data_IF_198364493303
#
_entry.id   IF_198364493303
#
_cell.length_a   1.000
_cell.length_b   1.000
_cell.length_c   1.000
_cell.angle_alpha   90.00
_cell.angle_beta   90.00
_cell.angle_gamma   90.00
#
_symmetry.space_group_name_H-M   'P 1'
#
loop_
_entity.id
_entity.type
_entity.pdbx_description
1 polymer ?
2 non-polymer ?
3 water ?
#
# COMPACT_ATOMS: atom_id res chain seq x y z
N UNK A 5 1.35 30.99 -2.70
CA UNK A 5 2.02 30.55 -3.92
C UNK A 5 2.64 29.17 -3.74
N UNK A 6 3.18 28.64 -4.82
CA UNK A 6 3.66 27.27 -4.85
C UNK A 6 5.11 27.14 -4.40
N UNK A 7 5.45 25.94 -3.94
CA UNK A 7 6.81 25.59 -3.53
C UNK A 7 7.73 25.71 -4.72
N UNK A 8 8.89 26.33 -4.51
CA UNK A 8 9.85 26.54 -5.59
C UNK A 8 11.30 26.27 -5.19
N UNK A 9 11.54 26.07 -3.89
CA UNK A 9 12.90 25.85 -3.38
C UNK A 9 12.99 24.57 -2.54
N UNK A 10 14.16 23.91 -2.54
CA UNK A 10 14.36 22.70 -1.73
C UNK A 10 14.23 22.97 -0.22
N UNK A 11 14.70 24.12 0.24
CA UNK A 11 14.61 24.48 1.66
C UNK A 11 13.17 24.44 2.14
N UNK A 12 12.26 24.91 1.30
CA UNK A 12 10.84 24.95 1.66
C UNK A 12 10.30 23.53 1.84
N UNK A 13 10.65 22.66 0.90
CA UNK A 13 10.17 21.28 0.93
C UNK A 13 10.78 20.53 2.11
N UNK A 14 11.83 21.09 2.68
CA UNK A 14 12.57 20.43 3.75
C UNK A 14 11.78 20.36 5.06
N UNK A 15 10.80 21.23 5.22
CA UNK A 15 10.02 21.28 6.47
C UNK A 15 9.02 20.14 6.58
N UNK A 16 8.87 19.37 5.50
CA UNK A 16 8.03 18.18 5.52
C UNK A 16 8.83 16.97 5.05
N UNK A 17 10.16 17.07 5.17
CA UNK A 17 11.06 15.99 4.79
C UNK A 17 11.33 15.09 6.00
N UNK A 18 11.18 13.79 5.79
CA UNK A 18 11.41 12.81 6.86
C UNK A 18 12.69 12.04 6.63
N UNK A 19 13.57 12.06 7.63
CA UNK A 19 14.83 11.33 7.61
C UNK A 19 14.56 9.87 7.94
N UNK A 20 15.51 9.00 7.59
CA UNK A 20 15.37 7.58 7.91
C UNK A 20 15.32 7.35 9.42
N UNK A 21 16.04 8.20 10.17
CA UNK A 21 16.04 8.11 11.63
C UNK A 21 14.63 8.28 12.19
N UNK A 22 13.96 9.36 11.79
CA UNK A 22 12.59 9.62 12.26
C UNK A 22 11.66 8.47 11.91
N UNK A 23 11.70 8.02 10.66
CA UNK A 23 10.90 6.90 10.22
C UNK A 23 11.16 5.68 11.09
N UNK A 24 12.43 5.41 11.35
CA UNK A 24 12.80 4.31 12.22
C UNK A 24 12.18 4.50 13.59
N UNK A 25 12.26 5.72 14.11
CA UNK A 25 11.74 6.04 15.42
C UNK A 25 10.22 5.86 15.53
N UNK A 26 9.51 6.12 14.43
CA UNK A 26 8.04 6.22 14.47
C UNK A 26 7.30 5.01 13.92
N UNK A 27 8.01 4.08 13.30
CA UNK A 27 7.33 3.07 12.47
C UNK A 27 6.44 2.12 13.26
N UNK A 28 6.51 2.16 14.58
CA UNK A 28 5.64 1.32 15.43
C UNK A 28 4.58 2.12 16.16
N UNK A 29 4.65 3.45 16.07
CA UNK A 29 3.64 4.30 16.69
C UNK A 29 2.35 4.24 15.87
N UNK A 30 1.19 4.08 16.54
CA UNK A 30 -0.05 4.21 15.77
C UNK A 30 -0.19 5.58 15.11
N UNK A 31 -0.92 5.64 14.01
CA UNK A 31 -1.03 6.84 13.19
C UNK A 31 0.34 7.25 12.63
N UNK A 32 1.20 6.25 12.41
CA UNK A 32 2.43 6.44 11.64
C UNK A 32 2.05 6.87 10.23
N UNK A 33 1.09 6.14 9.66
CA UNK A 33 0.67 6.36 8.29
C UNK A 33 -0.02 7.71 8.09
N UNK A 34 -0.79 8.15 9.07
CA UNK A 34 -1.46 9.45 8.98
C UNK A 34 -0.41 10.55 9.02
N UNK A 35 0.57 10.35 9.89
CA UNK A 35 1.64 11.31 10.08
C UNK A 35 2.53 11.43 8.83
N UNK A 36 3.01 10.29 8.33
CA UNK A 36 3.99 10.32 7.26
C UNK A 36 3.40 10.55 5.87
N UNK A 37 2.13 10.22 5.68
CA UNK A 37 1.49 10.43 4.39
C UNK A 37 1.39 11.94 4.13
N UNK A 38 1.89 12.35 2.97
CA UNK A 38 1.94 13.77 2.63
C UNK A 38 3.32 14.36 2.84
N UNK A 39 4.14 13.69 3.64
CA UNK A 39 5.54 14.09 3.79
C UNK A 39 6.34 13.62 2.58
N UNK A 40 7.56 14.12 2.48
CA UNK A 40 8.46 13.78 1.39
C UNK A 40 9.72 13.11 1.94
N UNK A 41 10.34 12.26 1.11
CA UNK A 41 11.61 11.65 1.47
C UNK A 41 12.64 11.80 0.36
N UNK A 42 13.91 11.66 0.74
CA UNK A 42 15.01 11.53 -0.20
C UNK A 42 15.30 10.04 -0.34
N UNK A 43 14.89 9.47 -1.48
CA UNK A 43 14.93 8.02 -1.65
C UNK A 43 16.07 7.54 -2.54
N UNK A 44 16.87 6.63 -2.02
CA UNK A 44 17.94 6.01 -2.77
C UNK A 44 17.41 4.98 -3.77
N UNK A 45 17.78 5.15 -5.03
CA UNK A 45 17.30 4.30 -6.12
C UNK A 45 18.42 3.51 -6.81
N UNK A 46 19.63 3.54 -6.26
CA UNK A 46 20.75 2.81 -6.83
C UNK A 46 22.01 3.61 -7.14
N UNK A 47 22.75 3.16 -8.16
CA UNK A 47 24.05 3.74 -8.54
C UNK A 47 24.10 4.25 -9.98
N UNK A 48 24.83 5.34 -10.16
CA UNK A 48 25.07 5.95 -11.46
C UNK A 48 26.58 6.22 -11.59
N UNK A 49 27.26 5.45 -12.43
CA UNK A 49 28.72 5.47 -12.50
C UNK A 49 29.33 5.09 -11.16
N UNK A 50 28.70 4.14 -10.48
CA UNK A 50 29.17 3.69 -9.18
C UNK A 50 29.17 4.84 -8.17
N UNK A 51 28.05 5.55 -8.10
CA UNK A 51 27.87 6.65 -7.15
C UNK A 51 26.40 6.72 -6.77
N UNK A 52 26.09 6.77 -5.47
CA UNK A 52 24.68 6.63 -5.06
C UNK A 52 23.80 7.77 -5.53
N UNK A 53 22.64 7.43 -6.10
CA UNK A 53 21.70 8.42 -6.61
C UNK A 53 20.42 8.46 -5.77
N UNK A 54 19.83 9.64 -5.66
CA UNK A 54 18.66 9.86 -4.82
C UNK A 54 17.59 10.66 -5.55
N UNK A 55 16.35 10.55 -5.06
CA UNK A 55 15.23 11.28 -5.64
C UNK A 55 14.32 11.87 -4.57
N UNK A 56 13.76 13.03 -4.88
CA UNK A 56 12.66 13.58 -4.12
C UNK A 56 11.45 12.70 -4.39
N UNK A 57 10.74 12.30 -3.33
CA UNK A 57 9.52 11.52 -3.50
C UNK A 57 8.50 11.84 -2.42
N UNK A 58 7.24 11.87 -2.81
CA UNK A 58 6.15 12.07 -1.87
C UNK A 58 5.67 10.74 -1.35
N UNK A 59 5.40 10.67 -0.04
CA UNK A 59 4.78 9.49 0.54
C UNK A 59 3.27 9.58 0.31
N UNK A 60 2.75 8.70 -0.53
CA UNK A 60 1.33 8.67 -0.84
C UNK A 60 0.62 7.56 -0.08
N UNK A 61 1.38 6.76 0.66
CA UNK A 61 0.81 5.67 1.42
C UNK A 61 1.82 4.78 2.11
N UNK A 62 1.35 4.04 3.11
CA UNK A 62 2.17 3.08 3.82
C UNK A 62 1.64 1.67 3.54
N UNK A 63 2.55 0.80 3.18
CA UNK A 63 2.23 -0.56 2.80
C UNK A 63 2.75 -1.50 3.87
N UNK A 64 2.01 -2.58 4.14
CA UNK A 64 2.49 -3.63 5.02
C UNK A 64 2.89 -4.82 4.16
N UNK A 65 4.20 -4.99 3.99
CA UNK A 65 4.72 -6.03 3.12
C UNK A 65 4.69 -7.38 3.79
N UNK A 66 4.97 -8.41 3.01
CA UNK A 66 4.91 -9.79 3.48
C UNK A 66 6.22 -10.21 4.17
N UNK A 67 7.13 -9.27 4.36
CA UNK A 67 8.48 -9.57 4.85
C UNK A 67 8.98 -8.58 5.89
N UNK A 68 9.21 -9.07 7.10
CA UNK A 68 9.84 -8.27 8.15
C UNK A 68 11.31 -8.16 7.84
N UNK A 69 11.84 -6.95 7.96
CA UNK A 69 13.25 -6.69 7.68
C UNK A 69 13.81 -5.68 8.69
N UNK A 70 15.13 -5.54 8.67
CA UNK A 70 15.85 -4.71 9.62
C UNK A 70 15.89 -3.26 9.19
N UNK A 71 15.48 -2.38 10.10
CA UNK A 71 15.60 -0.94 9.91
C UNK A 71 16.34 -0.36 11.10
N UNK A 72 17.63 -0.10 10.90
CA UNK A 72 18.51 0.33 11.97
C UNK A 72 18.40 -0.57 13.18
N UNK A 73 17.95 0.00 14.30
CA UNK A 73 17.87 -0.72 15.56
C UNK A 73 16.53 -1.42 15.79
N UNK A 74 15.66 -1.39 14.79
CA UNK A 74 14.37 -2.07 14.90
C UNK A 74 14.05 -2.88 13.65
N UNK A 75 12.88 -3.52 13.68
CA UNK A 75 12.44 -4.37 12.59
C UNK A 75 11.03 -4.00 12.19
N UNK A 76 10.73 -4.10 10.90
CA UNK A 76 9.41 -3.73 10.42
C UNK A 76 9.07 -4.46 9.13
N UNK A 77 7.78 -4.57 8.85
CA UNK A 77 7.32 -5.08 7.56
C UNK A 77 6.80 -3.97 6.66
N UNK A 78 6.93 -2.73 7.12
CA UNK A 78 6.34 -1.60 6.40
C UNK A 78 7.18 -1.16 5.21
N UNK A 79 6.48 -0.64 4.20
CA UNK A 79 7.09 -0.04 3.03
C UNK A 79 6.42 1.29 2.77
N UNK A 80 7.11 2.17 2.06
CA UNK A 80 6.54 3.45 1.67
C UNK A 80 6.16 3.44 0.21
N UNK A 81 4.92 3.79 -0.06
CA UNK A 81 4.45 4.02 -1.41
C UNK A 81 4.88 5.44 -1.78
N UNK A 82 5.84 5.52 -2.69
CA UNK A 82 6.51 6.78 -3.01
C UNK A 82 6.22 7.23 -4.45
N UNK A 83 5.90 8.51 -4.59
CA UNK A 83 5.61 9.11 -5.90
C UNK A 83 6.64 10.18 -6.30
N UNK A 84 7.22 10.00 -7.48
CA UNK A 84 8.08 10.96 -8.13
C UNK A 84 7.42 11.30 -9.46
N UNK A 85 6.64 12.38 -9.48
CA UNK A 85 5.85 12.72 -10.63
C UNK A 85 4.95 11.57 -11.03
N UNK A 86 5.17 11.03 -12.23
CA UNK A 86 4.37 9.92 -12.72
C UNK A 86 4.81 8.56 -12.20
N UNK A 87 5.99 8.50 -11.59
CA UNK A 87 6.52 7.22 -11.15
C UNK A 87 6.09 6.95 -9.71
N UNK A 88 5.40 5.83 -9.49
CA UNK A 88 4.99 5.45 -8.14
C UNK A 88 5.46 4.04 -7.83
N UNK A 89 6.12 3.88 -6.68
CA UNK A 89 6.63 2.56 -6.31
C UNK A 89 6.77 2.39 -4.81
N UNK A 90 6.73 1.15 -4.35
CA UNK A 90 6.94 0.84 -2.94
C UNK A 90 8.42 0.62 -2.66
N UNK A 91 8.94 1.34 -1.65
CA UNK A 91 10.32 1.17 -1.20
C UNK A 91 10.34 0.74 0.25
N UNK A 92 11.31 -0.09 0.61
CA UNK A 92 11.56 -0.39 2.02
C UNK A 92 12.19 0.84 2.67
N UNK A 93 11.90 1.06 3.94
CA UNK A 93 12.32 2.29 4.61
C UNK A 93 13.84 2.42 4.72
N UNK A 94 14.54 1.30 4.59
CA UNK A 94 15.99 1.30 4.73
C UNK A 94 16.68 2.10 3.62
N UNK A 95 15.97 2.33 2.52
CA UNK A 95 16.55 3.02 1.38
C UNK A 95 16.36 4.53 1.43
N UNK A 96 15.70 5.02 2.48
CA UNK A 96 15.54 6.46 2.69
C UNK A 96 16.84 7.06 3.20
N UNK A 97 17.17 8.25 2.71
CA UNK A 97 18.37 8.98 3.14
C UNK A 97 18.08 9.86 4.36
N UNK A 98 19.13 10.12 5.13
CA UNK A 98 19.03 11.04 6.27
C UNK A 98 19.46 12.45 5.87
N UNK A 99 19.80 12.63 4.60
CA UNK A 99 20.35 13.89 4.12
C UNK A 99 19.30 14.74 3.42
N UNK A 100 19.58 16.04 3.33
CA UNK A 100 18.65 16.98 2.72
C UNK A 100 18.64 16.81 1.20
N UNK A 101 17.66 17.42 0.56
CA UNK A 101 17.59 17.42 -0.90
C UNK A 101 18.67 18.33 -1.45
N UNK A 102 19.38 17.89 -2.49
CA UNK A 102 20.22 18.79 -3.25
C UNK A 102 19.31 19.69 -4.05
N UNK A 103 19.83 20.83 -4.49
CA UNK A 103 19.07 21.68 -5.40
C UNK A 103 18.80 20.86 -6.66
N UNK A 104 19.79 20.09 -7.08
CA UNK A 104 19.72 19.27 -8.28
C UNK A 104 18.54 18.30 -8.21
N UNK A 105 18.51 17.51 -7.15
CA UNK A 105 17.44 16.54 -6.94
C UNK A 105 16.07 17.24 -6.98
N UNK A 106 15.97 18.39 -6.30
CA UNK A 106 14.74 19.16 -6.29
C UNK A 106 14.33 19.63 -7.68
N UNK A 107 15.30 20.13 -8.46
CA UNK A 107 15.01 20.60 -9.81
C UNK A 107 14.55 19.44 -10.70
N UNK A 108 15.24 18.31 -10.61
CA UNK A 108 14.83 17.12 -11.35
C UNK A 108 13.39 16.73 -10.98
N UNK A 109 13.10 16.79 -9.68
CA UNK A 109 11.74 16.55 -9.23
C UNK A 109 10.73 17.51 -9.85
N UNK A 110 11.02 18.80 -9.79
CA UNK A 110 10.17 19.80 -10.44
C UNK A 110 9.91 19.43 -11.89
N UNK A 111 10.98 19.13 -12.62
CA UNK A 111 10.85 18.75 -14.02
C UNK A 111 9.94 17.53 -14.22
N UNK A 112 10.14 16.50 -13.41
CA UNK A 112 9.26 15.33 -13.47
C UNK A 112 7.81 15.74 -13.22
N UNK A 113 7.61 16.60 -12.22
CA UNK A 113 6.27 17.05 -11.87
C UNK A 113 5.60 17.81 -13.02
N UNK A 114 6.32 18.75 -13.62
CA UNK A 114 5.77 19.47 -14.76
C UNK A 114 5.51 18.56 -15.95
N UNK A 115 6.45 17.67 -16.24
CA UNK A 115 6.26 16.69 -17.31
C UNK A 115 5.01 15.86 -17.08
N UNK A 116 4.76 15.47 -15.84
CA UNK A 116 3.57 14.68 -15.51
C UNK A 116 2.25 15.44 -15.59
N UNK A 117 2.29 16.77 -15.52
CA UNK A 117 1.06 17.57 -15.50
C UNK A 117 0.54 17.73 -14.08
N UNK A 118 1.43 17.59 -13.11
CA UNK A 118 1.07 17.61 -11.70
C UNK A 118 1.45 18.94 -11.06
N UNK A 119 0.48 19.58 -10.43
CA UNK A 119 0.73 20.83 -9.72
C UNK A 119 1.66 20.55 -8.55
N UNK A 120 2.58 21.48 -8.30
CA UNK A 120 3.42 21.37 -7.13
C UNK A 120 2.58 21.69 -5.89
N UNK A 121 3.06 21.27 -4.72
CA UNK A 121 2.38 21.65 -3.47
C UNK A 121 2.54 23.13 -3.14
N UNK A 122 1.52 23.71 -2.50
CA UNK A 122 1.62 25.08 -2.01
C UNK A 122 2.34 25.08 -0.67
N UNK A 123 2.72 26.26 -0.21
CA UNK A 123 3.31 26.41 1.11
C UNK A 123 2.27 26.19 2.20
N UNK A 124 1.02 26.55 1.92
CA UNK A 124 -0.06 26.35 2.87
C UNK A 124 -0.23 24.87 3.22
N UNK A 125 -0.25 24.03 2.18
CA UNK A 125 -0.41 22.58 2.37
C UNK A 125 0.77 22.07 3.19
N UNK A 126 1.96 22.53 2.81
CA UNK A 126 3.20 22.14 3.47
C UNK A 126 3.22 22.58 4.94
N UNK A 127 2.79 23.81 5.21
CA UNK A 127 2.83 24.36 6.56
C UNK A 127 1.80 23.64 7.43
N UNK A 128 0.65 23.37 6.82
CA UNK A 128 -0.37 22.57 7.46
C UNK A 128 0.22 21.25 7.92
N UNK A 129 0.83 20.52 6.98
CA UNK A 129 1.47 19.25 7.32
C UNK A 129 2.52 19.39 8.42
N UNK A 130 3.44 20.32 8.24
CA UNK A 130 4.49 20.57 9.22
C UNK A 130 3.89 20.74 10.61
N UNK A 131 2.94 21.66 10.70
CA UNK A 131 2.34 22.03 11.97
C UNK A 131 1.72 20.79 12.61
N UNK A 132 0.92 20.08 11.82
CA UNK A 132 0.30 18.84 12.29
C UNK A 132 1.35 17.93 12.92
N UNK A 133 2.45 17.68 12.21
CA UNK A 133 3.51 16.86 12.77
C UNK A 133 4.04 17.45 14.08
N UNK A 134 4.46 18.70 14.04
CA UNK A 134 5.00 19.37 15.22
C UNK A 134 4.10 19.20 16.44
N UNK A 135 2.80 19.25 16.24
CA UNK A 135 1.86 19.08 17.36
C UNK A 135 1.85 17.67 17.97
N UNK A 136 1.63 16.65 17.15
CA UNK A 136 1.48 15.28 17.65
C UNK A 136 2.83 14.73 18.11
N UNK B 5 -6.12 -27.36 -14.31
CA UNK B 5 -6.57 -26.45 -15.35
C UNK B 5 -6.94 -25.11 -14.73
N UNK B 6 -7.55 -24.24 -15.51
CA UNK B 6 -8.02 -22.95 -15.00
C UNK B 6 -9.21 -23.14 -14.09
N UNK B 7 -9.47 -22.11 -13.29
CA UNK B 7 -10.66 -22.10 -12.45
C UNK B 7 -11.87 -21.77 -13.32
N UNK B 8 -13.00 -22.40 -13.03
CA UNK B 8 -14.16 -22.34 -13.90
C UNK B 8 -15.45 -22.13 -13.11
N UNK B 9 -15.44 -22.53 -11.84
CA UNK B 9 -16.62 -22.43 -10.99
C UNK B 9 -16.34 -21.52 -9.80
N UNK B 10 -17.37 -20.81 -9.33
CA UNK B 10 -17.23 -20.05 -8.08
C UNK B 10 -16.93 -20.95 -6.89
N UNK B 11 -17.44 -22.18 -6.94
CA UNK B 11 -17.15 -23.19 -5.92
C UNK B 11 -15.65 -23.26 -5.67
N UNK B 12 -14.90 -23.19 -6.75
CA UNK B 12 -13.45 -23.37 -6.72
C UNK B 12 -12.74 -22.11 -6.21
N UNK B 13 -13.17 -20.94 -6.67
CA UNK B 13 -12.57 -19.68 -6.21
C UNK B 13 -12.84 -19.48 -4.71
N UNK B 14 -14.04 -19.85 -4.28
CA UNK B 14 -14.42 -19.70 -2.87
C UNK B 14 -13.50 -20.44 -1.91
N UNK B 15 -12.69 -21.35 -2.43
CA UNK B 15 -11.70 -22.07 -1.61
C UNK B 15 -10.66 -21.11 -1.04
N UNK B 16 -10.39 -20.03 -1.75
CA UNK B 16 -9.40 -19.05 -1.32
C UNK B 16 -10.07 -17.71 -0.96
N UNK B 17 -11.38 -17.75 -0.72
CA UNK B 17 -12.10 -16.55 -0.32
C UNK B 17 -12.01 -16.33 1.18
N UNK B 18 -11.61 -15.13 1.57
CA UNK B 18 -11.57 -14.76 2.98
C UNK B 18 -12.80 -13.94 3.37
N UNK B 19 -13.48 -14.40 4.40
CA UNK B 19 -14.63 -13.71 4.96
C UNK B 19 -14.18 -12.54 5.83
N UNK B 20 -15.09 -11.61 6.09
CA UNK B 20 -14.81 -10.49 6.99
C UNK B 20 -14.38 -11.03 8.35
N UNK B 21 -15.03 -12.10 8.78
CA UNK B 21 -14.75 -12.72 10.07
C UNK B 21 -13.33 -13.25 10.18
N UNK B 22 -12.86 -13.94 9.13
CA UNK B 22 -11.52 -14.52 9.17
C UNK B 22 -10.46 -13.41 9.18
N UNK B 23 -10.69 -12.39 8.36
CA UNK B 23 -9.83 -11.22 8.35
C UNK B 23 -9.77 -10.60 9.74
N UNK B 24 -10.94 -10.41 10.37
CA UNK B 24 -10.96 -9.91 11.73
C UNK B 24 -10.12 -10.80 12.63
N UNK B 25 -10.33 -12.11 12.54
CA UNK B 25 -9.57 -13.05 13.33
C UNK B 25 -8.06 -12.91 13.10
N UNK B 26 -7.70 -12.65 11.86
CA UNK B 26 -6.30 -12.53 11.50
C UNK B 26 -5.62 -11.19 11.60
N UNK B 27 -6.35 -10.13 11.77
CA UNK B 27 -5.84 -8.81 11.52
C UNK B 27 -4.68 -8.33 12.44
N UNK B 28 -4.49 -8.97 13.58
CA UNK B 28 -3.36 -8.67 14.41
C UNK B 28 -2.25 -9.68 14.35
N UNK B 29 -2.39 -10.71 13.56
CA UNK B 29 -1.32 -11.69 13.42
C UNK B 29 -0.14 -11.22 12.55
N UNK B 30 1.07 -11.63 12.89
CA UNK B 30 2.21 -11.24 12.05
C UNK B 30 2.13 -11.82 10.63
N UNK B 31 1.48 -12.97 10.47
CA UNK B 31 1.43 -13.63 9.17
C UNK B 31 0.37 -13.05 8.23
N UNK B 32 -0.29 -11.97 8.66
CA UNK B 32 -1.44 -11.42 7.93
C UNK B 32 -1.13 -11.14 6.46
N UNK B 33 -0.20 -10.22 6.20
CA UNK B 33 0.08 -9.78 4.83
C UNK B 33 0.51 -10.94 3.93
N UNK B 34 1.43 -11.76 4.43
CA UNK B 34 1.93 -12.91 3.68
C UNK B 34 0.78 -13.84 3.31
N UNK B 35 -0.08 -14.13 4.29
CA UNK B 35 -1.16 -15.09 4.11
C UNK B 35 -2.29 -14.57 3.21
N UNK B 36 -2.74 -13.33 3.44
CA UNK B 36 -3.93 -12.84 2.73
C UNK B 36 -3.66 -12.48 1.28
N UNK B 37 -2.42 -12.13 0.96
CA UNK B 37 -2.07 -11.76 -0.40
C UNK B 37 -2.19 -12.98 -1.31
N UNK B 38 -2.91 -12.80 -2.42
CA UNK B 38 -3.17 -13.89 -3.35
C UNK B 38 -4.53 -14.53 -3.10
N UNK B 39 -5.10 -14.28 -1.93
CA UNK B 39 -6.46 -14.72 -1.64
C UNK B 39 -7.44 -13.80 -2.34
N UNK B 40 -8.71 -14.13 -2.24
CA UNK B 40 -9.76 -13.31 -2.83
C UNK B 40 -10.77 -12.90 -1.78
N UNK B 41 -11.51 -11.83 -2.06
CA UNK B 41 -12.64 -11.45 -1.22
C UNK B 41 -13.82 -11.05 -2.07
N UNK B 42 -15.00 -11.16 -1.46
CA UNK B 42 -16.23 -10.62 -2.01
C UNK B 42 -16.38 -9.24 -1.40
N UNK B 43 -16.09 -8.21 -2.20
CA UNK B 43 -16.05 -6.86 -1.67
C UNK B 43 -17.28 -6.06 -2.09
N UNK B 44 -17.94 -5.48 -1.11
CA UNK B 44 -19.05 -4.59 -1.35
C UNK B 44 -18.56 -3.24 -1.81
N UNK B 45 -18.73 -2.96 -3.09
CA UNK B 45 -18.30 -1.68 -3.65
C UNK B 45 -19.32 -0.57 -3.36
N UNK B 52 -26.00 -1.80 -3.91
CA UNK B 52 -25.37 -2.45 -2.78
C UNK B 52 -24.72 -3.68 -3.31
N UNK B 53 -23.79 -3.51 -4.23
CA UNK B 53 -23.33 -4.62 -5.03
C UNK B 53 -21.95 -5.09 -4.66
N UNK B 54 -21.66 -6.33 -5.04
CA UNK B 54 -20.45 -7.01 -4.64
C UNK B 54 -19.60 -7.44 -5.82
N UNK B 55 -18.29 -7.49 -5.61
CA UNK B 55 -17.37 -7.93 -6.64
C UNK B 55 -16.38 -8.93 -6.12
N UNK B 56 -15.92 -9.77 -7.02
CA UNK B 56 -14.81 -10.67 -6.78
C UNK B 56 -13.55 -9.85 -6.89
N UNK B 57 -12.72 -9.84 -5.84
CA UNK B 57 -11.44 -9.16 -5.93
C UNK B 57 -10.28 -9.97 -5.39
N UNK B 58 -9.14 -9.84 -6.06
CA UNK B 58 -7.90 -10.42 -5.59
C UNK B 58 -7.22 -9.43 -4.65
N UNK B 59 -6.73 -9.94 -3.53
CA UNK B 59 -5.90 -9.14 -2.63
C UNK B 59 -4.48 -9.11 -3.18
N UNK B 60 -4.05 -7.93 -3.62
CA UNK B 60 -2.72 -7.78 -4.20
C UNK B 60 -1.75 -7.15 -3.21
N UNK B 61 -2.25 -6.76 -2.05
CA UNK B 61 -1.40 -6.22 -1.01
C UNK B 61 -2.20 -5.66 0.16
N UNK B 62 -1.47 -5.17 1.16
CA UNK B 62 -2.07 -4.67 2.39
C UNK B 62 -1.45 -3.31 2.70
N UNK B 63 -2.30 -2.37 3.12
CA UNK B 63 -1.82 -1.05 3.52
C UNK B 63 -2.18 -0.76 4.97
N UNK B 64 -1.41 0.13 5.58
CA UNK B 64 -1.81 0.74 6.84
C UNK B 64 -2.55 2.03 6.51
N UNK B 65 -3.84 2.07 6.80
CA UNK B 65 -4.61 3.28 6.53
C UNK B 65 -4.30 4.34 7.57
N UNK B 66 -4.72 5.57 7.29
CA UNK B 66 -4.44 6.71 8.17
C UNK B 66 -5.28 6.64 9.44
N UNK B 67 -6.41 5.94 9.34
CA UNK B 67 -7.40 5.95 10.41
C UNK B 67 -7.57 4.58 11.04
N UNK B 68 -7.75 4.57 12.36
CA UNK B 68 -8.09 3.34 13.06
C UNK B 68 -9.59 3.19 13.02
N UNK B 69 -10.06 1.97 12.79
CA UNK B 69 -11.50 1.71 12.76
C UNK B 69 -11.84 0.37 13.38
N UNK B 70 -13.12 0.21 13.69
CA UNK B 70 -13.61 -0.99 14.34
C UNK B 70 -13.98 -2.06 13.31
N UNK B 71 -13.46 -3.26 13.55
CA UNK B 71 -13.81 -4.43 12.75
C UNK B 71 -14.30 -5.51 13.69
N UNK B 72 -15.62 -5.71 13.71
CA UNK B 72 -16.24 -6.61 14.66
C UNK B 72 -15.85 -6.27 16.08
N UNK B 73 -15.13 -7.19 16.74
CA UNK B 73 -14.79 -7.05 18.14
C UNK B 73 -13.40 -6.52 18.41
N UNK B 74 -12.79 -5.88 17.42
CA UNK B 74 -11.45 -5.34 17.57
C UNK B 74 -11.26 -4.07 16.74
N UNK B 75 -10.11 -3.43 16.92
CA UNK B 75 -9.76 -2.22 16.17
C UNK B 75 -8.56 -2.49 15.29
N UNK B 76 -8.58 -1.97 14.08
CA UNK B 76 -7.45 -2.13 13.16
C UNK B 76 -7.25 -0.90 12.28
N UNK B 77 -6.07 -0.79 11.69
CA UNK B 77 -5.76 0.25 10.70
C UNK B 77 -5.43 -0.33 9.33
N UNK B 78 -5.72 -1.62 9.14
CA UNK B 78 -5.34 -2.29 7.90
C UNK B 78 -6.36 -2.06 6.79
N UNK B 79 -5.86 -1.99 5.57
CA UNK B 79 -6.67 -1.88 4.39
C UNK B 79 -6.18 -2.87 3.36
N UNK B 80 -7.07 -3.31 2.48
CA UNK B 80 -6.71 -4.24 1.43
C UNK B 80 -6.64 -3.56 0.08
N UNK B 81 -5.52 -3.78 -0.59
CA UNK B 81 -5.35 -3.40 -1.98
C UNK B 81 -6.02 -4.49 -2.81
N UNK B 82 -7.15 -4.12 -3.41
CA UNK B 82 -8.02 -5.06 -4.09
C UNK B 82 -8.02 -4.80 -5.59
N UNK B 83 -7.86 -5.88 -6.34
CA UNK B 83 -7.86 -5.85 -7.79
C UNK B 83 -9.03 -6.66 -8.38
N UNK B 84 -9.76 -6.01 -9.27
CA UNK B 84 -10.82 -6.66 -10.05
C UNK B 84 -10.56 -6.37 -11.51
N UNK B 85 -9.99 -7.34 -12.22
CA UNK B 85 -9.54 -7.11 -13.57
C UNK B 85 -8.63 -5.90 -13.58
N UNK B 86 -8.91 -4.95 -14.45
CA UNK B 86 -8.07 -3.76 -14.56
C UNK B 86 -8.26 -2.77 -13.41
N UNK B 87 -9.28 -2.98 -12.59
CA UNK B 87 -9.60 -2.04 -11.51
C UNK B 87 -8.86 -2.40 -10.24
N UNK B 88 -8.26 -1.39 -9.61
CA UNK B 88 -7.42 -1.55 -8.44
C UNK B 88 -7.65 -0.43 -7.45
N UNK B 89 -8.00 -0.76 -6.21
CA UNK B 89 -8.09 0.27 -5.17
C UNK B 89 -8.15 -0.33 -3.75
N UNK B 90 -8.01 0.55 -2.77
CA UNK B 90 -7.91 0.18 -1.37
C UNK B 90 -9.27 0.20 -0.69
N UNK B 91 -9.58 -0.87 0.05
CA UNK B 91 -10.80 -0.93 0.83
C UNK B 91 -10.48 -1.25 2.29
N UNK B 92 -11.21 -0.65 3.22
CA UNK B 92 -11.15 -1.07 4.61
C UNK B 92 -11.75 -2.47 4.70
N UNK B 93 -11.27 -3.25 5.66
CA UNK B 93 -11.73 -4.63 5.82
C UNK B 93 -13.22 -4.73 6.11
N UNK B 94 -13.80 -3.65 6.65
CA UNK B 94 -15.19 -3.70 7.09
C UNK B 94 -16.18 -3.84 5.93
N UNK B 95 -15.74 -3.54 4.72
CA UNK B 95 -16.61 -3.63 3.55
C UNK B 95 -16.55 -5.03 2.91
N UNK B 96 -15.75 -5.92 3.48
CA UNK B 96 -15.66 -7.30 2.98
C UNK B 96 -16.88 -8.09 3.43
N UNK B 97 -17.40 -8.92 2.53
CA UNK B 97 -18.59 -9.73 2.82
C UNK B 97 -18.22 -11.05 3.48
N UNK B 98 -19.14 -11.57 4.29
CA UNK B 98 -19.00 -12.91 4.86
C UNK B 98 -19.62 -13.96 3.95
N UNK B 99 -20.28 -13.50 2.88
CA UNK B 99 -21.03 -14.39 2.00
C UNK B 99 -20.21 -14.85 0.79
N UNK B 100 -20.56 -16.03 0.30
CA UNK B 100 -19.89 -16.65 -0.85
C UNK B 100 -20.11 -15.88 -2.14
N UNK B 101 -19.23 -16.13 -3.11
CA UNK B 101 -19.40 -15.60 -4.46
C UNK B 101 -20.65 -16.19 -5.12
N UNK B 102 -21.33 -15.38 -5.93
CA UNK B 102 -22.42 -15.86 -6.78
C UNK B 102 -21.86 -16.26 -8.14
N UNK B 103 -22.66 -16.99 -8.92
CA UNK B 103 -22.30 -17.31 -10.29
C UNK B 103 -22.18 -16.03 -11.11
N UNK B 104 -23.08 -15.08 -10.84
CA UNK B 104 -23.11 -13.82 -11.56
C UNK B 104 -21.84 -13.01 -11.30
N UNK B 105 -21.54 -12.82 -10.02
CA UNK B 105 -20.33 -12.12 -9.62
C UNK B 105 -19.10 -12.79 -10.24
N UNK B 106 -19.09 -14.11 -10.19
CA UNK B 106 -17.97 -14.88 -10.72
C UNK B 106 -17.81 -14.69 -12.23
N UNK B 107 -18.91 -14.85 -12.97
CA UNK B 107 -18.84 -14.72 -14.41
C UNK B 107 -18.50 -13.30 -14.83
N UNK B 108 -19.01 -12.32 -14.08
CA UNK B 108 -18.64 -10.93 -14.30
C UNK B 108 -17.14 -10.76 -14.13
N UNK B 109 -16.61 -11.27 -13.01
CA UNK B 109 -15.17 -11.24 -12.79
C UNK B 109 -14.40 -11.90 -13.94
N UNK B 110 -14.85 -13.08 -14.35
CA UNK B 110 -14.21 -13.77 -15.47
C UNK B 110 -14.21 -12.90 -16.72
N UNK B 111 -15.33 -12.25 -16.99
CA UNK B 111 -15.43 -11.32 -18.11
C UNK B 111 -14.44 -10.18 -17.97
N UNK B 112 -14.35 -9.61 -16.76
CA UNK B 112 -13.46 -8.50 -16.51
C UNK B 112 -12.00 -8.92 -16.72
N UNK B 113 -11.65 -10.12 -16.26
CA UNK B 113 -10.32 -10.66 -16.47
C UNK B 113 -10.06 -10.86 -17.97
N UNK B 114 -11.02 -11.46 -18.65
CA UNK B 114 -10.93 -11.68 -20.08
C UNK B 114 -10.63 -10.37 -20.81
N UNK B 115 -11.42 -9.34 -20.50
CA UNK B 115 -11.23 -8.02 -21.09
C UNK B 115 -9.82 -7.49 -20.87
N UNK B 116 -9.39 -7.49 -19.62
CA UNK B 116 -8.07 -6.95 -19.26
C UNK B 116 -6.92 -7.80 -19.79
N UNK B 117 -7.24 -8.94 -20.39
CA UNK B 117 -6.23 -9.82 -20.93
C UNK B 117 -5.38 -10.41 -19.83
N UNK B 118 -6.04 -10.95 -18.81
CA UNK B 118 -5.35 -11.52 -17.67
C UNK B 118 -5.76 -12.97 -17.47
N UNK B 119 -4.76 -13.82 -17.25
CA UNK B 119 -4.98 -15.24 -17.09
C UNK B 119 -5.56 -15.56 -15.72
N UNK B 120 -6.59 -16.39 -15.72
CA UNK B 120 -7.20 -16.83 -14.49
C UNK B 120 -6.22 -17.72 -13.74
N UNK B 121 -6.37 -17.78 -12.41
CA UNK B 121 -5.53 -18.71 -11.65
C UNK B 121 -5.91 -20.15 -11.93
N UNK B 122 -4.94 -21.05 -11.79
CA UNK B 122 -5.17 -22.47 -12.01
C UNK B 122 -5.69 -23.11 -10.74
N UNK B 123 -6.24 -24.31 -10.87
CA UNK B 123 -6.78 -25.03 -9.73
C UNK B 123 -5.68 -25.41 -8.74
N UNK B 124 -4.49 -25.71 -9.26
CA UNK B 124 -3.35 -26.04 -8.41
C UNK B 124 -2.93 -24.85 -7.52
N UNK B 125 -2.76 -23.68 -8.13
CA UNK B 125 -2.42 -22.47 -7.38
C UNK B 125 -3.40 -22.27 -6.23
N UNK B 126 -4.68 -22.31 -6.59
CA UNK B 126 -5.78 -22.16 -5.66
C UNK B 126 -5.71 -23.20 -4.54
N UNK B 127 -5.49 -24.45 -4.90
CA UNK B 127 -5.39 -25.52 -3.90
C UNK B 127 -4.25 -25.26 -2.92
N UNK B 128 -3.08 -24.94 -3.46
CA UNK B 128 -1.93 -24.66 -2.60
C UNK B 128 -2.21 -23.47 -1.68
N UNK B 129 -2.82 -22.42 -2.21
CA UNK B 129 -3.21 -21.29 -1.35
C UNK B 129 -4.22 -21.71 -0.27
N UNK B 130 -5.25 -22.46 -0.67
CA UNK B 130 -6.25 -22.93 0.27
C UNK B 130 -5.58 -23.66 1.42
N UNK B 131 -4.58 -24.46 1.10
CA UNK B 131 -3.79 -25.11 2.14
C UNK B 131 -3.19 -24.12 3.15
N UNK B 132 -2.57 -23.05 2.65
CA UNK B 132 -1.95 -22.07 3.53
C UNK B 132 -3.01 -21.33 4.35
N UNK B 133 -4.20 -21.17 3.78
CA UNK B 133 -5.33 -20.65 4.55
C UNK B 133 -5.75 -21.60 5.67
N UNK B 134 -5.94 -22.87 5.34
CA UNK B 134 -6.44 -23.84 6.33
C UNK B 134 -5.38 -24.15 7.38
N UNK B 135 -4.11 -24.05 7.01
CA UNK B 135 -3.02 -24.29 7.97
C UNK B 135 -2.81 -23.12 8.92
N UNK B 136 -3.21 -21.92 8.50
CA UNK B 136 -3.01 -20.73 9.32
C UNK B 136 -3.87 -20.81 10.58
N UNK B 137 -3.46 -20.08 11.62
CA UNK B 137 -4.23 -20.01 12.86
C UNK B 137 -5.49 -19.19 12.64
X LIG C 1 22.07 8.47 4.57
X LIG C 1 22.03 9.39 3.52
X LIG C 1 23.49 8.42 5.15
X LIG C 1 23.88 9.71 5.55
X LIG C 1 23.52 7.47 6.34
X LIG C 1 23.12 6.19 5.92
X LIG C 1 22.85 7.84 7.12
X LIG C 1 24.54 7.43 6.76
X LIG C 1 23.74 5.51 6.28
X LIG D 1 21.39 4.29 0.58
X LIG D 1 20.09 4.05 0.09
X LIG D 1 21.34 5.10 1.87
X LIG D 1 20.00 5.43 2.18
X LIG D 1 21.93 4.27 3.00
X LIG D 1 23.26 3.91 2.70
X LIG D 1 21.33 3.37 3.16
X LIG D 1 21.92 4.85 3.92
X LIG D 1 23.65 3.44 3.45
X LIG E 1 1.91 17.05 0.56
X LIG E 1 2.10 17.93 1.64
X LIG E 1 0.54 17.27 -0.05
X LIG E 1 0.01 18.50 0.41
X LIG E 1 0.69 17.33 -1.57
X LIG E 1 -0.43 18.00 -2.12
X LIG E 1 0.76 16.32 -1.97
X LIG E 1 1.59 17.88 -1.82
X LIG E 1 -0.54 17.72 -3.06
X LIG F 1 7.95 18.48 19.22
X LIG F 1 6.93 17.61 18.81
X LIG F 1 7.33 19.78 19.76
X LIG F 1 8.02 20.18 20.92
X LIG F 1 7.46 20.86 18.69
X LIG F 1 8.78 20.85 18.18
X LIG F 1 7.24 21.83 19.12
X LIG F 1 6.75 20.66 17.89
X LIG F 1 9.32 21.52 18.66
X LIG G 1 -21.76 -9.81 4.72
X LIG G 1 -22.26 -9.63 3.41
X LIG G 1 -22.61 -9.04 5.72
X LIG G 1 -23.55 -8.23 5.04
X LIG G 1 -23.33 -10.05 6.60
X LIG G 1 -22.45 -10.55 7.59
X LIG G 1 -23.70 -10.88 5.98
X LIG G 1 -24.19 -9.58 7.07
X LIG G 1 -22.63 -11.50 7.73
#
# INVERSE_FOLDING_TARGET
GDITHMVSLPEELNRVRLSRHKLERWCHMPFFAKTVTGCFVRIGIGNHNSKPVYRVAEITGVVETAKVYQLGGTRTNKGLQLRHGNDQRVFRLEFVSNQEFTESEFMKWKEAMFSAGMQLPTLDEINKKELSIKEALN
GDITHMVSLPEELNRVRLSRHKLERWCHMPFFAKTVTGCFVRIGIGNHNSKPVYRVAEITGVVETAKVYQLGGTRTNKGLQLRHGNDQRVFRLEFVSNQEFTESEFMKWKEAMFSAGMQLPTLDEINKKELSIKEALN
GOL C1 O1 C2 O2 C3 O3 H31 H32 HO3
GOL C1 O1 C2 O2 C3 O3 H31 H32 HO3
GOL C1 O1 C2 O2 C3 O3 H31 H32 HO3
GOL C1 O1 C2 O2 C3 O3 H31 H32 HO3
GOL C1 O1 C2 O2 C3 O3 H31 H32 HO3
#
